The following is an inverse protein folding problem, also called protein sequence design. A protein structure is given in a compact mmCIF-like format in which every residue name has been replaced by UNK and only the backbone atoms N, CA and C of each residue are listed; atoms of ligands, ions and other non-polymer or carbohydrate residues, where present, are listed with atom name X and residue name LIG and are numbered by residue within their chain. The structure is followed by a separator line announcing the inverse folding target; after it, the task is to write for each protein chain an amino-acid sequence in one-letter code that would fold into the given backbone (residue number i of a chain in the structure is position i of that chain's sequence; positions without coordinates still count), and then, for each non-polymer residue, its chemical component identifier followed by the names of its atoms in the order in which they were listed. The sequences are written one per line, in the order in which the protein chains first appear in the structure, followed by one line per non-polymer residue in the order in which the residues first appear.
data_IF_658885234891
#
_entry.id   IF_658885234891
#
_cell.length_a   1.000
_cell.length_b   1.000
_cell.length_c   1.000
_cell.angle_alpha   90.00
_cell.angle_beta   90.00
_cell.angle_gamma   90.00
#
_symmetry.space_group_name_H-M   'P 1'
#
loop_
_entity.id
_entity.type
_entity.pdbx_description
1 polymer ?
#
# COMPACT_ATOMS: atom_id res chain seq x y z
N UNK A 1 -9.04 -22.00 -10.22
CA UNK A 1 -9.54 -22.43 -9.02
C UNK A 1 -8.95 -21.03 -8.44
N UNK A 2 -7.61 -21.11 -8.20
CA UNK A 2 -6.49 -19.60 -7.81
C UNK A 2 -6.99 -18.51 -8.02
N UNK A 3 -7.37 -18.30 -9.64
CA UNK A 3 -7.66 -17.29 -10.56
C UNK A 3 -8.68 -16.74 -10.28
N UNK A 4 -9.53 -17.48 -10.20
CA UNK A 4 -11.18 -17.35 -10.22
C UNK A 4 -11.30 -17.35 -8.89
N UNK A 5 -10.96 -17.13 -7.70
CA UNK A 5 -11.02 -16.77 -6.81
C UNK A 5 -10.53 -15.55 -6.57
N UNK A 6 -9.23 -15.32 -6.57
CA UNK A 6 -8.87 -13.70 -6.70
C UNK A 6 -9.71 -12.86 -7.34
N UNK A 7 -9.91 -13.15 -8.56
CA UNK A 7 -10.62 -12.40 -9.31
C UNK A 7 -11.96 -12.01 -8.61
N UNK A 8 -12.81 -13.27 -7.85
CA UNK A 8 -14.02 -12.55 -7.51
C UNK A 8 -13.97 -12.12 -6.04
N UNK A 9 -12.87 -12.40 -5.56
CA UNK A 9 -12.50 -11.54 -4.09
C UNK A 9 -12.12 -9.75 -4.92
N UNK A 10 -11.57 -9.62 -5.50
CA UNK A 10 -10.73 -8.22 -6.44
C UNK A 10 -12.10 -7.59 -6.39
N UNK A 11 -13.36 -8.28 -7.16
CA UNK A 11 -14.62 -7.96 -7.65
C UNK A 11 -15.55 -7.19 -6.71
N UNK A 12 -15.42 -8.22 -5.69
CA UNK A 12 -16.32 -7.83 -4.11
C UNK A 12 -15.84 -6.48 -3.86
N UNK A 13 -14.26 -6.54 -3.35
CA UNK A 13 -13.65 -4.99 -3.06
C UNK A 13 -13.97 -3.63 -4.26
N UNK A 14 -13.46 -4.13 -5.27
CA UNK A 14 -13.87 -3.47 -6.03
C UNK A 14 -15.44 -1.95 -6.40
N UNK A 15 -16.83 -3.31 -5.78
CA UNK A 15 -18.02 -2.83 -5.84
C UNK A 15 -18.14 -2.40 -4.49
N UNK A 16 -17.96 -2.91 -3.21
CA UNK A 16 -17.96 -2.27 -2.02
C UNK A 16 -17.23 -1.33 -1.67
N UNK A 17 -16.41 -0.98 -2.53
CA UNK A 17 -15.40 1.02 -2.48
C UNK A 17 -15.36 1.66 -3.56
N UNK A 18 -16.72 1.40 -4.34
CA UNK A 18 -17.20 2.25 -6.21
C UNK A 18 -17.58 3.98 -5.17
N UNK A 19 -17.93 3.63 -4.13
CA UNK A 19 -18.36 5.28 -3.66
C UNK A 19 -17.37 5.52 -2.85
N UNK A 20 -16.18 5.52 -2.51
CA UNK A 20 -14.85 5.88 -1.56
C UNK A 20 -14.39 6.09 -2.92
N UNK A 21 -13.55 4.99 -3.92
CA UNK A 21 -12.96 5.82 -4.24
C UNK A 21 -12.68 4.82 -6.15
N UNK A 22 -13.10 5.46 -7.23
CA UNK A 22 -13.17 5.48 -8.57
C UNK A 22 -12.29 4.40 -8.82
N UNK A 23 -12.65 3.39 -9.30
CA UNK A 23 -11.88 2.10 -9.77
C UNK A 23 -11.60 1.59 -11.53
N UNK A 24 -10.41 1.24 -11.76
CA UNK A 24 -10.84 0.89 -13.18
C UNK A 24 -11.47 -0.23 -14.08
N UNK A 25 -12.60 -0.86 -13.42
CA UNK A 25 -12.81 -1.89 -14.13
C UNK A 25 -14.00 -1.54 -15.39
N UNK A 26 -14.45 -2.06 -16.07
CA UNK A 26 -15.14 -1.83 -16.44
C UNK A 26 -16.51 -2.91 -16.56
N UNK A 27 -15.87 -3.98 -17.10
CA UNK A 27 -16.83 -5.37 -16.82
C UNK A 27 -15.88 -6.62 -16.73
N UNK A 28 -17.07 -7.64 -16.26
CA UNK A 28 -16.37 -8.86 -16.11
C UNK A 28 -16.90 -10.00 -17.29
N UNK A 29 -16.44 -10.23 -18.06
CA UNK A 29 -16.78 -11.54 -19.13
C UNK A 29 -16.55 -12.47 -18.61
N UNK A 30 -15.85 -13.68 -17.72
CA UNK A 30 -15.72 -14.59 -17.22
C UNK A 30 -15.08 -14.50 -16.10
N UNK A 31 -15.38 -15.48 -15.12
CA UNK A 31 -14.81 -15.26 -13.73
C UNK A 31 -13.64 -15.23 -13.25
N UNK A 32 -12.60 -15.32 -14.74
CA UNK A 32 -11.43 -14.91 -14.30
C UNK A 32 -10.47 -13.90 -15.57
N UNK A 33 -11.63 -13.21 -15.91
CA UNK A 33 -11.33 -11.48 -16.67
C UNK A 33 -11.92 -10.54 -16.03
N UNK A 34 -11.20 -9.84 -15.97
CA UNK A 34 -11.49 -8.24 -15.47
C UNK A 34 -11.41 -7.31 -16.72
N UNK A 35 -11.99 -6.58 -17.53
CA UNK A 35 -12.03 -5.41 -18.33
C UNK A 35 -11.67 -4.38 -17.98
N UNK A 36 -10.67 -3.28 -17.79
CA UNK A 36 -10.65 -2.14 -17.36
C UNK A 36 -9.82 -1.10 -18.16
N UNK A 37 -9.69 -0.02 -17.84
CA UNK A 37 -9.36 1.48 -18.30
C UNK A 37 -8.15 1.35 -18.47
N UNK A 38 -7.11 1.46 -19.11
CA UNK A 38 -5.76 1.45 -18.97
C UNK A 38 -5.43 2.80 -18.48
N UNK A 39 -4.80 2.61 -17.02
CA UNK A 39 -4.11 4.05 -16.45
C UNK A 39 -2.73 3.89 -16.49
N UNK A 40 -2.37 5.57 -15.95
CA UNK A 40 -0.89 6.10 -15.76
C UNK A 40 -0.65 5.40 -14.28
N UNK A 41 0.56 4.27 -14.14
CA UNK A 41 0.43 3.61 -12.75
C UNK A 41 1.18 4.61 -12.07
N UNK A 42 0.88 4.94 -11.22
CA UNK A 42 1.46 5.58 -10.11
C UNK A 42 3.29 5.00 -9.56
N UNK A 43 4.27 5.38 -9.69
CA UNK A 43 5.61 4.63 -9.18
C UNK A 43 5.66 4.43 -7.92
N UNK A 44 4.40 4.76 -6.96
CA UNK A 44 4.88 4.10 -5.77
C UNK A 44 3.63 3.24 -5.13
N UNK A 45 3.78 2.13 -4.50
CA UNK A 45 3.31 1.23 -3.74
C UNK A 45 2.39 1.68 -2.50
N UNK A 46 1.59 1.99 -2.30
CA UNK A 46 0.61 2.90 -1.05
C UNK A 46 0.20 1.45 -0.38
N UNK A 47 1.08 1.33 1.31
CA UNK A 47 1.05 -0.13 2.03
C UNK A 47 -0.01 0.51 3.10
N UNK A 48 -1.25 0.01 3.31
CA UNK A 48 -1.96 0.83 4.47
C UNK A 48 -1.55 -0.60 5.62
N UNK A 49 -1.16 -0.17 7.16
CA UNK A 49 -0.67 -1.32 7.99
C UNK A 49 -1.20 -0.41 8.94
N UNK A 50 -2.75 -1.59 9.65
CA UNK A 50 -3.05 -1.52 10.75
C UNK A 50 -2.30 -2.69 12.22
N UNK A 51 -1.28 -3.28 11.79
CA UNK A 51 -0.93 -4.09 12.85
C UNK A 51 0.51 -3.95 12.43
N UNK A 52 1.24 -4.14 13.95
CA UNK A 52 2.45 -4.21 13.88
C UNK A 52 3.15 -5.99 13.81
N UNK A 53 2.84 -6.20 12.32
CA UNK A 53 3.76 -7.34 11.56
C UNK A 53 4.33 -7.00 10.65
N UNK A 54 4.41 -8.64 10.29
CA UNK A 54 5.02 -8.62 8.75
C UNK A 54 6.60 -9.40 9.90
N UNK A 55 7.43 -10.37 8.43
CA UNK A 55 8.58 -10.38 8.85
C UNK A 55 9.92 -10.45 7.92
N UNK A 56 9.53 -10.01 6.94
CA UNK A 56 11.04 -9.23 6.10
C UNK A 56 11.12 -7.79 6.69
N UNK A 57 12.60 -8.06 6.43
CA UNK A 57 13.46 -6.79 6.35
C UNK A 57 12.92 -5.36 6.53
N UNK A 58 11.85 -5.01 5.80
CA UNK A 58 11.69 -4.05 5.36
C UNK A 58 10.07 -3.53 6.20
N UNK A 59 9.69 -4.54 6.99
CA UNK A 59 8.46 -4.61 7.25
C UNK A 59 8.71 -3.88 9.05
N UNK A 60 7.51 -3.18 9.34
CA UNK A 60 7.37 -2.37 10.23
C UNK A 60 8.13 -3.20 11.60
N UNK A 61 7.74 -4.39 11.89
CA UNK A 61 7.66 -5.13 12.99
C UNK A 61 9.59 -5.35 12.87
N UNK A 62 10.46 -5.62 12.28
CA UNK A 62 11.54 -6.44 11.70
C UNK A 62 12.16 -4.47 12.15
N UNK A 63 11.61 -3.77 11.61
CA UNK A 63 12.48 -2.56 12.20
C UNK A 63 12.34 -1.88 13.77
N UNK A 64 10.84 -2.68 13.72
CA UNK A 64 10.75 -1.98 15.25
C UNK A 64 11.44 -2.47 16.31
N UNK A 65 11.74 -3.76 16.21
CA UNK A 65 12.32 -4.69 16.88
C UNK A 65 14.11 -4.63 16.79
N UNK A 66 14.62 -3.73 16.01
CA UNK A 66 15.99 -3.34 15.56
C UNK A 66 16.00 -1.95 16.11
N UNK A 67 15.33 -1.37 17.28
CA UNK A 67 15.15 -0.35 17.99
C UNK A 67 14.49 1.01 16.90
N UNK A 68 14.48 1.31 15.82
CA UNK A 68 13.62 2.06 15.11
C UNK A 68 12.35 2.22 15.65
N UNK A 69 12.38 3.80 15.89
CA UNK A 69 11.03 4.59 16.48
C UNK A 69 10.23 5.25 15.25
N UNK A 70 11.12 5.74 14.47
CA UNK A 70 10.78 6.66 13.10
C UNK A 70 10.96 6.21 12.04
N UNK A 71 9.76 5.60 11.66
CA UNK A 71 9.82 5.45 10.18
C UNK A 71 8.62 6.09 9.57
N UNK A 72 8.95 6.20 8.10
CA UNK A 72 8.23 6.67 6.86
C UNK A 72 7.43 8.40 7.56
N UNK A 73 7.96 8.84 8.38
CA UNK A 73 7.98 10.41 8.95
C UNK A 73 6.67 10.32 10.33
N UNK A 74 6.75 8.99 10.81
CA UNK A 74 5.39 8.50 11.63
C UNK A 74 6.63 8.25 12.99
N UNK A 75 6.82 8.40 14.25
CA UNK A 75 6.72 7.81 15.57
C UNK A 75 6.32 6.89 16.45
N UNK A 76 6.95 5.66 16.48
CA UNK A 76 5.46 4.56 17.08
C UNK A 76 5.86 4.62 18.57
N UNK A 77 5.42 4.56 19.50
CA UNK A 77 5.74 4.72 20.39
C UNK A 77 5.93 3.28 21.22
N UNK A 78 6.95 3.29 22.05
CA UNK A 78 7.48 2.02 22.67
C UNK A 78 6.51 1.07 23.23
N UNK A 79 7.18 0.32 23.83
CA UNK A 79 6.31 -1.01 24.47
C UNK A 79 5.09 -1.67 23.66
N UNK A 80 5.11 -1.63 22.42
CA UNK A 80 4.18 -2.16 21.01
C UNK A 80 4.94 -3.65 20.83
N UNK A 81 3.77 -4.35 21.10
CA UNK A 81 4.23 -6.08 21.06
C UNK A 81 4.10 -6.58 19.46
N UNK A 82 4.15 -8.24 19.34
CA UNK A 82 4.16 -8.76 18.04
C UNK A 82 2.98 -8.40 17.83
N UNK A 83 2.49 -8.44 16.10
CA UNK A 83 1.30 -8.42 15.92
C UNK A 83 -0.12 -7.63 16.86
N UNK A 84 0.39 -6.06 17.56
CA UNK A 84 -0.54 -5.80 18.22
C UNK A 84 -0.85 -5.14 17.40
N UNK A 85 -2.40 -3.92 17.55
CA UNK A 85 -3.21 -3.28 16.62
C UNK A 85 -2.28 -1.86 17.07
N UNK A 86 -2.14 -1.30 15.65
CA UNK A 86 -1.79 -0.02 15.89
C UNK A 86 -2.85 1.03 16.64
N UNK A 87 -2.60 2.26 17.21
CA UNK A 87 -3.43 3.22 17.71
C UNK A 87 -4.25 3.62 15.94
N UNK A 88 -3.71 3.78 15.20
CA UNK A 88 -4.47 4.37 13.79
C UNK A 88 -3.67 3.77 12.61
N UNK A 89 -4.12 3.39 11.76
CA UNK A 89 -3.59 2.95 10.50
C UNK A 89 -2.49 3.97 10.18
N UNK A 90 -1.77 3.17 9.60
CA UNK A 90 -0.20 4.04 9.01
C UNK A 90 -0.37 3.47 7.41
N UNK A 91 0.35 4.72 7.08
CA UNK A 91 0.57 4.60 5.16
C UNK A 91 2.37 4.03 5.29
N UNK A 92 2.97 3.36 4.46
CA UNK A 92 3.90 2.74 4.87
C UNK A 92 4.56 2.95 3.33
N UNK A 93 5.15 3.79 2.20
CA UNK A 93 4.95 3.73 0.57
C UNK A 93 6.37 3.17 0.50
N UNK A 94 6.17 2.34 -0.67
CA UNK A 94 7.96 1.72 -1.20
C UNK A 94 7.63 1.77 -2.97
N UNK A 95 8.87 2.43 -3.40
CA UNK A 95 9.26 2.39 -4.56
C UNK A 95 8.86 1.19 -5.12
N UNK A 96 8.36 1.59 -6.91
CA UNK A 96 8.12 0.37 -7.29
C UNK A 96 9.03 0.38 -8.10
N UNK A 97 10.12 -0.84 -8.06
CA UNK A 97 11.31 -1.44 -8.99
C UNK A 97 10.66 -1.50 -10.17
N UNK A 98 11.09 -0.65 -11.19
CA UNK A 98 10.77 -1.43 -12.59
C UNK A 98 11.11 -2.40 -12.97
N UNK A 99 12.14 -3.46 -13.10
CA UNK A 99 13.13 -4.72 -13.19
C UNK A 99 13.43 -5.26 -11.95
N UNK A 100 12.44 -5.88 -11.53
CA UNK A 100 12.89 -7.33 -10.40
C UNK A 100 13.76 -6.46 -9.52
N UNK A 101 14.04 -5.76 -8.78
CA UNK A 101 14.57 -5.17 -7.91
C UNK A 101 14.17 -4.89 -6.46
N UNK A 102 14.29 -5.29 -5.72
CA UNK A 102 13.12 -4.87 -4.25
C UNK A 102 12.84 -3.66 -4.19
N UNK A 103 11.42 -3.47 -3.36
CA UNK A 103 10.65 -2.13 -2.81
C UNK A 103 11.59 -1.44 -2.08
N UNK A 104 12.00 -0.09 -1.92
CA UNK A 104 12.49 0.38 -1.11
C UNK A 104 11.53 1.43 -0.05
N UNK A 105 11.64 1.30 1.14
CA UNK A 105 10.99 2.22 1.63
C UNK A 105 11.36 3.49 1.59
N UNK A 106 10.02 4.29 1.29
CA UNK A 106 10.09 5.88 0.87
C UNK A 106 9.31 6.75 2.24
N UNK A 107 9.78 7.83 2.00
CA UNK A 107 9.17 8.89 3.00
C UNK A 107 8.14 10.05 2.35
N UNK A 108 7.32 10.55 2.16
CA UNK A 108 6.72 11.18 1.83
C UNK A 108 7.32 12.49 1.72
N UNK A 109 8.76 13.34 2.19
CA UNK A 109 9.42 13.97 1.88
C UNK A 109 10.69 13.49 0.65
N UNK A 110 10.78 12.03 0.67
CA UNK A 110 11.38 11.18 -0.30
C UNK A 110 10.67 11.37 -1.33
N UNK A 111 9.29 10.64 -1.69
CA UNK A 111 7.83 10.74 -3.16
C UNK A 111 8.05 12.47 -3.27
N UNK A 112 7.72 13.09 -3.02
CA UNK A 112 7.90 14.42 -3.07
C UNK A 112 9.42 14.94 -3.73
N UNK A 113 10.52 14.57 -2.81
CA UNK A 113 11.84 15.50 -3.86
C UNK A 113 12.24 14.42 -4.66
N UNK A 114 11.65 13.26 -4.93
CA UNK A 114 12.44 12.31 -6.58
C UNK A 114 11.23 13.15 -7.05
N UNK A 115 9.91 13.73 -7.42
CA UNK A 115 8.88 14.19 -8.13
C UNK A 115 8.02 12.81 -8.88
N UNK A 116 8.31 11.87 -7.36
CA UNK A 116 7.45 10.68 -7.78
C UNK A 116 5.78 10.83 -7.81
N UNK A 117 5.61 11.66 -7.23
CA UNK A 117 4.31 12.27 -6.90
C UNK A 117 3.94 13.80 -6.80
N UNK A 118 3.16 14.56 -7.48
CA UNK A 118 2.79 15.88 -7.06
C UNK A 118 2.57 15.72 -5.38
N UNK A 119 2.22 16.76 -5.11
CA UNK A 119 1.64 17.15 -3.86
C UNK A 119 0.24 16.99 -3.52
N UNK A 120 -0.68 17.24 -4.58
CA UNK A 120 -1.89 17.12 -4.95
C UNK A 120 -2.03 15.63 -4.70
N UNK A 121 -1.56 14.87 -5.47
CA UNK A 121 -1.48 13.24 -5.41
C UNK A 121 -1.11 12.66 -4.19
N UNK A 122 -0.19 12.90 -3.47
CA UNK A 122 0.09 12.53 -2.13
C UNK A 122 -1.12 12.60 -1.55
N UNK A 123 -1.77 14.04 -1.41
CA UNK A 123 -2.53 14.54 -0.35
C UNK A 123 -3.57 13.38 -0.44
N UNK A 124 -4.06 13.50 -2.08
CA UNK A 124 -5.00 12.43 -2.44
C UNK A 124 -5.31 10.75 -2.04
N UNK A 125 -3.56 10.54 -2.13
CA UNK A 125 -3.86 8.67 -1.73
C UNK A 125 -3.49 8.70 -0.69
N UNK A 126 -2.73 9.70 0.53
CA UNK A 126 -2.69 9.81 1.95
C UNK A 126 -4.38 10.34 2.83
N UNK A 127 -5.17 10.73 2.45
CA UNK A 127 -6.46 11.15 2.96
C UNK A 127 -7.41 10.11 2.93
#
# INVERSE_FOLDING_TARGET
CKSEILTQTARYWFEETADICPNHVLEYPDPNVVVGTRLDILPVEIVVRGYLAGTTSTSILTRYKRGDRDMYGIRLPDGLRDNERLAEPIITPTSKAAHGGHDEPLSKAEILEQGLLTQAQWDTVSD
#
